data_IF_180029585784
#
_entry.id   IF_180029585784
#
_cell.length_a   1.000
_cell.length_b   1.000
_cell.length_c   1.000
_cell.angle_alpha   90.00
_cell.angle_beta   90.00
_cell.angle_gamma   90.00
#
_symmetry.space_group_name_H-M   'P 1'
#
loop_
_entity.id
_entity.type
_entity.pdbx_description
1 polymer ?
#
# COMPACT_ATOMS: atom_id res chain seq x y z
N UNK A 1 26.10 15.13 3.66
CA UNK A 1 25.50 15.69 5.22
C UNK A 1 23.73 16.17 5.05
N UNK A 2 23.43 15.70 4.95
CA UNK A 2 21.40 15.73 5.34
C UNK A 2 21.19 17.23 5.47
N UNK A 3 20.52 17.42 4.07
CA UNK A 3 19.21 18.54 3.92
C UNK A 3 18.71 17.68 2.73
N UNK A 4 17.39 16.92 3.42
CA UNK A 4 16.72 16.29 2.56
C UNK A 4 15.50 15.20 3.14
N UNK A 5 15.62 15.02 4.50
CA UNK A 5 14.93 13.96 4.96
C UNK A 5 13.66 14.81 5.78
N UNK A 6 13.82 15.87 6.50
CA UNK A 6 12.85 16.73 7.04
C UNK A 6 11.42 17.40 6.84
N UNK A 7 11.53 16.95 5.09
CA UNK A 7 10.39 17.75 4.90
C UNK A 7 9.17 16.70 4.36
N UNK A 8 9.72 15.25 5.39
CA UNK A 8 8.21 14.44 4.71
C UNK A 8 7.71 13.27 5.60
N UNK A 9 7.76 14.40 6.62
CA UNK A 9 6.85 13.41 8.20
C UNK A 9 5.74 14.54 7.72
N UNK A 10 5.37 15.80 6.97
CA UNK A 10 4.42 16.87 6.83
C UNK A 10 3.15 15.61 5.90
N UNK A 11 3.76 14.51 4.78
CA UNK A 11 2.61 13.67 4.15
C UNK A 11 1.87 12.32 4.96
N UNK A 12 2.88 12.08 5.82
CA UNK A 12 2.94 10.84 7.02
C UNK A 12 1.81 11.41 7.90
N UNK A 13 1.28 12.21 8.24
CA UNK A 13 0.62 13.26 9.47
C UNK A 13 -0.07 14.10 8.39
N UNK A 14 -0.99 13.43 7.80
CA UNK A 14 -2.28 13.90 7.05
C UNK A 14 -3.26 15.26 8.22
N UNK A 15 -2.43 14.88 9.37
CA UNK A 15 -3.02 15.90 10.60
C UNK A 15 -2.42 17.53 10.53
N UNK A 16 -2.29 17.96 9.76
CA UNK A 16 -1.68 19.36 9.90
C UNK A 16 -1.97 20.08 8.20
N UNK A 17 -2.36 19.10 7.58
CA UNK A 17 -2.48 19.69 5.73
C UNK A 17 -4.35 19.59 5.79
N UNK A 18 -5.30 18.83 6.01
CA UNK A 18 -6.63 19.04 5.86
C UNK A 18 -7.38 18.26 7.05
N UNK A 19 -8.13 18.61 8.11
CA UNK A 19 -8.87 17.77 9.20
C UNK A 19 -9.60 16.79 8.76
N UNK A 20 -9.85 16.83 7.42
CA UNK A 20 -10.90 16.06 6.77
C UNK A 20 -10.99 14.52 6.24
N UNK A 21 -9.33 14.41 5.96
CA UNK A 21 -8.49 13.23 5.87
C UNK A 21 -7.54 12.68 7.13
N UNK A 22 -8.01 12.12 7.52
CA UNK A 22 -7.34 11.42 8.71
C UNK A 22 -7.25 9.80 8.76
N UNK A 23 -7.68 9.59 7.66
CA UNK A 23 -7.24 7.85 7.77
C UNK A 23 -5.50 7.73 7.11
N UNK A 24 -5.13 7.13 7.48
CA UNK A 24 -4.04 6.54 6.70
C UNK A 24 -3.62 5.99 5.29
N UNK A 25 -2.55 5.75 4.59
CA UNK A 25 -2.77 5.37 3.47
C UNK A 25 -2.98 3.78 3.10
N UNK A 26 -2.40 3.49 4.20
CA UNK A 26 -2.36 2.07 5.08
C UNK A 26 -3.74 1.01 5.18
N UNK A 27 -4.88 1.83 5.78
CA UNK A 27 -6.07 1.39 6.10
C UNK A 27 -7.08 1.94 4.68
N UNK A 28 -6.96 2.57 4.03
CA UNK A 28 -7.71 2.88 2.83
C UNK A 28 -7.26 1.53 2.05
N UNK A 29 -5.97 1.32 1.74
CA UNK A 29 -5.77 0.16 0.62
C UNK A 29 -5.87 -1.51 1.52
N UNK A 30 -5.98 -1.58 2.91
CA UNK A 30 -7.02 -2.84 3.25
C UNK A 30 -8.35 -2.83 3.41
N UNK A 31 -9.03 -1.24 3.29
CA UNK A 31 -10.20 -1.55 2.98
C UNK A 31 -10.95 -1.82 1.34
N UNK A 32 -10.15 -1.40 0.40
CA UNK A 32 -10.53 -1.33 -0.61
C UNK A 32 -9.95 -3.11 -1.24
N UNK A 33 -9.21 -3.56 -0.99
CA UNK A 33 -8.81 -4.99 -0.86
C UNK A 33 -9.57 -6.23 -0.58
N UNK A 34 -10.04 -5.48 1.15
CA UNK A 34 -11.42 -6.09 1.63
C UNK A 34 -12.77 -6.20 0.98
N UNK A 35 -12.98 -5.24 0.44
CA UNK A 35 -14.36 -4.49 -0.18
C UNK A 35 -14.10 -5.82 -1.54
N UNK A 36 -13.01 -6.10 -2.29
CA UNK A 36 -13.29 -7.42 -3.50
C UNK A 36 -13.71 -8.75 -2.73
N UNK A 37 -14.04 -9.02 -3.89
CA UNK A 37 -14.13 -10.78 -3.39
C UNK A 37 -12.89 -11.51 -3.03
N UNK A 38 -13.39 -12.81 -2.27
CA UNK A 38 -12.41 -13.48 -1.56
C UNK A 38 -11.30 -14.16 -2.29
N UNK A 39 -11.31 -14.91 -3.62
CA UNK A 39 -10.79 -15.10 -4.59
C UNK A 39 -9.57 -13.81 -5.12
N UNK A 40 -9.60 -12.86 -4.62
CA UNK A 40 -8.80 -11.55 -5.43
C UNK A 40 -7.82 -11.32 -4.56
N UNK A 41 -7.98 -11.20 -3.24
CA UNK A 41 -7.43 -10.44 -2.16
C UNK A 41 -5.94 -10.80 -2.02
N UNK A 42 -5.49 -12.29 -2.23
CA UNK A 42 -4.70 -12.89 -1.94
C UNK A 42 -3.78 -12.21 -3.11
N UNK A 43 -4.37 -12.50 -4.46
CA UNK A 43 -3.30 -11.83 -5.59
C UNK A 43 -2.69 -10.16 -5.45
N UNK A 44 -3.95 -9.63 -5.17
CA UNK A 44 -4.28 -8.08 -4.71
C UNK A 44 -2.95 -7.58 -3.79
N UNK A 45 -2.68 -8.11 -2.59
CA UNK A 45 -1.83 -7.88 -1.33
C UNK A 45 -0.38 -8.20 -1.99
N UNK A 46 -0.23 -9.44 -2.99
CA UNK A 46 1.01 -9.60 -3.22
C UNK A 46 1.65 -8.72 -4.38
N UNK A 47 0.59 -7.85 -5.11
CA UNK A 47 0.93 -7.14 -6.48
C UNK A 47 0.31 -5.81 -6.55
N UNK A 48 0.84 -5.13 -4.95
CA UNK A 48 0.74 -3.73 -4.96
C UNK A 48 1.52 -2.98 -6.02
N UNK A 49 1.50 -2.29 -6.77
CA UNK A 49 2.64 -1.58 -7.81
C UNK A 49 2.15 0.16 -7.43
N UNK A 50 3.21 1.05 -7.20
CA UNK A 50 3.39 2.22 -6.84
C UNK A 50 3.66 3.01 -8.00
N UNK A 51 2.52 4.26 -8.11
CA UNK A 51 2.38 5.02 -9.68
C UNK A 51 2.37 6.61 -9.16
N UNK A 52 3.07 7.25 -10.04
CA UNK A 52 3.12 8.65 -9.61
C UNK A 52 4.12 9.46 -8.87
N UNK A 53 4.22 10.94 -8.75
CA UNK A 53 5.58 11.62 -8.52
C UNK A 53 5.05 11.40 -6.33
N UNK A 54 4.13 11.40 -6.25
CA UNK A 54 4.09 11.29 -4.88
C UNK A 54 4.47 10.31 -4.22
N UNK A 55 4.59 8.78 -5.09
CA UNK A 55 4.99 7.76 -4.01
C UNK A 55 6.48 7.48 -4.72
N UNK A 56 7.36 8.21 -5.02
CA UNK A 56 8.62 8.72 -4.93
C UNK A 56 9.52 8.96 -3.90
N UNK A 57 8.81 9.28 -2.68
CA UNK A 57 9.09 9.48 -1.22
C UNK A 57 10.01 8.58 -0.82
N UNK A 58 11.28 8.82 -0.69
CA UNK A 58 12.53 7.39 0.06
C UNK A 58 11.66 6.40 1.56
N UNK A 59 12.00 5.48 0.85
CA UNK A 59 11.20 4.28 1.76
C UNK A 59 9.80 4.24 2.10
N UNK A 60 9.08 5.20 0.79
CA UNK A 60 7.66 5.30 0.61
C UNK A 60 7.06 3.43 0.51
N UNK A 61 7.70 2.86 -0.22
CA UNK A 61 7.13 1.50 -0.82
C UNK A 61 7.45 0.64 0.61
N UNK A 62 8.61 0.66 1.00
CA UNK A 62 9.03 -0.03 2.35
C UNK A 62 8.10 -0.17 3.83
N UNK A 63 7.84 1.17 4.29
CA UNK A 63 6.92 1.46 4.79
C UNK A 63 5.81 1.06 4.65
N UNK A 64 4.89 1.49 3.57
CA UNK A 64 3.61 0.77 3.15
C UNK A 64 3.43 -0.26 2.99
N UNK A 65 4.58 -1.26 2.85
CA UNK A 65 4.62 -3.04 2.67
C UNK A 65 4.32 -3.20 4.48
N UNK A 66 5.48 -2.78 5.59
CA UNK A 66 5.68 -3.10 6.87
C UNK A 66 4.10 -3.03 7.39
N UNK A 67 3.52 -1.72 7.05
CA UNK A 67 2.17 -1.04 8.01
C UNK A 67 1.11 -2.28 7.26
N UNK A 68 0.72 -2.24 5.73
CA UNK A 68 0.16 -3.35 5.29
C UNK A 68 0.21 -4.78 6.18
N UNK A 69 1.36 -5.44 6.73
CA UNK A 69 1.65 -6.81 6.65
C UNK A 69 1.43 -6.46 8.07
N UNK A 70 1.66 -5.45 8.83
CA UNK A 70 1.23 -5.25 10.19
C UNK A 70 -0.51 -5.49 10.61
N UNK A 71 -1.12 -5.08 9.86
CA UNK A 71 -2.96 -5.22 9.82
C UNK A 71 -3.02 -6.20 9.57
N UNK A 72 -2.30 -7.16 8.19
CA UNK A 72 -2.68 -8.01 7.83
C UNK A 72 -2.31 -9.76 8.81
N UNK A 73 -1.14 -9.44 9.52
CA UNK A 73 -0.89 -10.51 10.35
C UNK A 73 -1.93 -10.54 11.74
N UNK A 74 -1.92 -8.84 12.31
CA UNK A 74 -3.24 -8.64 13.21
C UNK A 74 -4.20 -9.48 13.09
N UNK A 75 -5.06 -9.52 11.64
CA UNK A 75 -6.24 -9.69 11.75
C UNK A 75 -6.60 -11.35 10.80
N UNK A 76 -5.33 -12.08 10.95
CA UNK A 76 -5.22 -13.72 10.84
C UNK A 76 -4.92 -13.73 12.40
N UNK A 77 -4.04 -13.14 13.04
CA UNK A 77 -4.01 -13.57 14.32
C UNK A 77 -5.49 -13.69 15.41
N UNK A 78 -6.13 -12.54 14.83
CA UNK A 78 -7.93 -12.44 15.88
C UNK A 78 -8.93 -13.74 14.88
N UNK A 79 -8.24 -13.92 13.54
CA UNK A 79 -9.35 -15.01 12.78
C UNK A 79 -8.26 -16.62 13.82
N UNK A 80 -7.16 -16.63 13.94
CA UNK A 80 -6.87 -17.47 14.54
C UNK A 80 -7.79 -18.33 16.21
N UNK A 81 -7.69 -16.77 16.96
CA UNK A 81 -8.21 -16.87 18.28
C UNK A 81 -9.60 -17.08 18.06
N UNK A 82 -10.36 -16.33 17.52
CA UNK A 82 -11.24 -17.15 16.66
C UNK A 82 -11.92 -18.26 16.72
N UNK A 83 -11.37 -19.03 15.70
CA UNK A 83 -11.66 -19.95 15.43
C UNK A 83 -11.23 -21.23 15.96
N UNK A 84 -10.54 -21.00 17.54
CA UNK A 84 -9.93 -21.64 18.63
C UNK A 84 -8.70 -22.61 18.72
N UNK A 85 -8.16 -21.90 17.44
CA UNK A 85 -6.95 -22.98 16.97
C UNK A 85 -7.15 -24.38 16.05
N UNK A 86 -8.52 -23.99 15.40
CA UNK A 86 -9.14 -25.25 15.03
C UNK A 86 -8.88 -25.24 13.44
N UNK A 87 -8.94 -23.86 12.62
CA UNK A 87 -8.15 -23.41 11.52
C UNK A 87 -6.98 -22.68 11.35
N UNK A 88 -5.64 -22.62 11.03
CA UNK A 88 -4.53 -22.21 10.94
C UNK A 88 -4.74 -21.27 9.44
N UNK A 89 -5.19 -20.31 9.43
CA UNK A 89 -5.28 -19.36 7.94
C UNK A 89 -3.70 -19.18 7.35
N UNK A 90 -4.05 -19.45 5.87
CA UNK A 90 -2.81 -19.26 4.96
C UNK A 90 -1.95 -18.10 5.22
N UNK A 91 -0.29 -17.81 5.54
CA UNK A 91 -0.01 -16.48 5.72
C UNK A 91 -0.43 -15.96 4.37
N UNK A 92 -0.23 -14.68 4.70
CA UNK A 92 -0.17 -13.98 3.17
C UNK A 92 0.69 -13.18 3.37
N UNK A 93 1.35 -12.95 1.54
CA UNK A 93 2.76 -12.44 1.23
C UNK A 93 1.83 -11.07 0.98
N UNK A 94 2.64 -10.20 1.34
CA UNK A 94 2.51 -8.44 0.81
C UNK A 94 3.31 -8.16 0.06
N UNK A 95 4.01 -7.49 -0.28
CA UNK A 95 4.90 -7.06 -1.74
C UNK A 95 4.19 -5.78 -2.73
N UNK A 96 4.75 -4.62 -2.27
CA UNK A 96 4.75 -3.71 -2.83
C UNK A 96 6.25 -3.24 -3.97
N UNK A 97 6.19 -3.04 -4.83
CA UNK A 97 6.59 -3.21 -5.80
C UNK A 97 6.86 -1.41 -6.61
N UNK A 98 8.09 -1.16 -6.12
CA UNK A 98 8.70 0.08 -6.18
C UNK A 98 9.68 -0.01 -7.62
N UNK A 99 9.24 0.35 -8.66
CA UNK A 99 9.97 0.62 -10.05
C UNK A 99 10.66 2.22 -10.22
N UNK A 100 11.88 2.06 -10.81
CA UNK A 100 12.73 3.53 -10.76
C UNK A 100 11.90 4.58 -12.03
N UNK A 101 11.45 3.78 -13.17
CA UNK A 101 10.07 4.18 -13.91
C UNK A 101 8.59 4.70 -13.49
N UNK A 102 8.39 5.16 -12.21
CA UNK A 102 7.32 5.21 -11.42
C UNK A 102 6.58 6.79 -11.91
N UNK A 103 7.62 7.48 -12.19
CA UNK A 103 7.45 9.27 -12.51
C UNK A 103 6.62 8.54 -13.71
N UNK A 104 6.45 7.83 -14.86
CA UNK A 104 5.77 7.82 -16.38
C UNK A 104 4.92 6.49 -16.38
N UNK A 105 4.73 6.05 -15.42
CA UNK A 105 3.41 4.70 -15.12
C UNK A 105 2.49 5.23 -15.96
N UNK A 106 2.03 6.37 -15.91
CA UNK A 106 0.79 6.84 -16.51
C UNK A 106 0.95 6.36 -18.36
N UNK A 107 1.96 7.52 -18.84
CA UNK A 107 2.50 7.97 -19.81
C UNK A 107 2.72 6.42 -20.80
N UNK A 108 2.89 5.15 -20.02
CA UNK A 108 3.02 4.10 -20.45
C UNK A 108 1.99 3.05 -21.55
N UNK A 109 0.70 3.40 -19.91
CA UNK A 109 -0.64 2.33 -20.46
C UNK A 109 -1.40 3.35 -21.68
N UNK A 110 -1.06 4.38 -22.19
CA UNK A 110 -1.68 4.73 -23.37
C UNK A 110 -1.19 4.36 -24.74
N UNK A 111 -1.40 3.36 -25.39
CA UNK A 111 -0.90 2.98 -26.81
C UNK A 111 -1.20 4.60 -27.70
N UNK A 112 -1.49 5.31 -27.20
CA UNK A 112 -2.14 6.36 -27.82
C UNK A 112 -0.78 7.11 -28.43
N UNK A 113 0.42 7.15 -28.63
CA UNK A 113 1.55 8.17 -28.96
C UNK A 113 2.00 7.70 -30.59
N UNK A 114 1.20 7.07 -31.25
CA UNK A 114 1.62 7.13 -32.79
C UNK A 114 0.15 8.02 -33.60
N UNK A 115 -0.97 9.06 -33.02
CA UNK A 115 -1.53 8.91 -34.02
C UNK A 115 -1.65 10.88 -34.04
N UNK A 116 -0.49 11.59 -34.40
CA UNK A 116 -0.48 12.93 -34.31
C UNK A 116 0.44 13.08 -35.94
#
# INVERSE_FOLDING_TARGET
MTFGCSLAEGLFSLQFANPDFMQPISDMVDEVIQNCPIDVRRPLYKNIVLSGSSTMFCDFGRKLQRDLKRMVDARLKLSEVLSGGRIKPKPIEVHVISNHMQRYAVCFVDPCWHLR
#
